data_IF_119432753895
#
_entry.id   IF_119432753895
#
_cell.length_a   1.000
_cell.length_b   1.000
_cell.length_c   1.000
_cell.angle_alpha   90.00
_cell.angle_beta   90.00
_cell.angle_gamma   90.00
#
_symmetry.space_group_name_H-M   'P 1'
#
loop_
_entity.id
_entity.type
_entity.pdbx_description
1 polymer ?
#
# COMPACT_ATOMS: atom_id res chain seq x y z
N UNK A 1 -15.55 16.82 39.90
CA UNK A 1 -14.02 17.02 39.85
C UNK A 1 -13.64 15.84 40.42
N UNK A 2 -12.81 14.72 39.14
CA UNK A 2 -12.70 14.57 38.33
C UNK A 2 -12.88 13.28 38.25
N UNK A 3 -13.43 12.72 36.94
CA UNK A 3 -13.47 11.61 36.49
C UNK A 3 -11.89 11.45 35.68
N UNK A 4 -10.90 10.69 35.85
CA UNK A 4 -9.50 10.10 35.85
C UNK A 4 -9.82 9.19 34.51
N UNK A 5 -9.49 9.74 33.09
CA UNK A 5 -9.54 8.93 32.07
C UNK A 5 -8.70 8.30 32.26
N UNK A 6 -9.11 6.53 32.34
CA UNK A 6 -8.21 5.59 31.88
C UNK A 6 -7.86 5.96 30.02
N UNK A 7 -6.43 6.54 30.24
CA UNK A 7 -6.12 6.11 29.10
C UNK A 7 -5.60 4.70 28.68
N UNK A 8 -6.86 4.30 27.58
CA UNK A 8 -6.40 2.96 27.04
C UNK A 8 -4.84 3.06 26.35
N UNK A 9 -4.07 2.76 27.19
CA UNK A 9 -2.77 2.19 26.23
C UNK A 9 -3.07 1.54 25.17
N UNK A 10 -2.91 1.47 24.12
CA UNK A 10 -3.16 0.59 22.60
C UNK A 10 -1.82 0.06 23.13
N UNK A 11 -1.73 -1.55 23.00
CA UNK A 11 -0.63 -2.77 23.33
C UNK A 11 0.44 -2.17 22.28
N UNK A 12 1.38 -2.02 22.57
CA UNK A 12 2.78 -2.24 21.44
C UNK A 12 2.42 -3.43 20.76
N UNK A 13 1.80 -3.51 19.73
CA UNK A 13 1.40 -3.94 18.68
C UNK A 13 3.02 -4.73 18.67
N UNK A 14 3.85 -5.36 18.32
CA UNK A 14 4.49 -6.30 17.94
C UNK A 14 4.57 -6.17 16.01
N UNK A 15 5.68 -5.58 15.20
CA UNK A 15 4.70 -5.75 14.06
C UNK A 15 4.66 -7.29 13.19
N UNK A 16 3.98 -7.56 13.06
CA UNK A 16 3.65 -9.17 11.98
C UNK A 16 4.69 -9.07 11.09
N UNK A 17 5.85 -8.35 10.95
CA UNK A 17 6.54 -8.37 9.64
C UNK A 17 7.37 -8.93 10.31
N UNK A 18 8.04 -10.09 9.48
CA UNK A 18 9.32 -10.66 9.60
C UNK A 18 10.18 -11.01 8.76
N UNK A 19 11.24 -10.54 8.82
CA UNK A 19 12.37 -10.63 7.23
C UNK A 19 13.14 -11.81 7.44
N UNK A 20 12.83 -13.21 6.53
CA UNK A 20 13.67 -14.39 6.78
C UNK A 20 15.08 -13.98 5.78
N UNK A 21 15.65 -13.21 5.48
CA UNK A 21 16.73 -13.17 4.77
C UNK A 21 17.12 -11.97 5.13
N UNK A 22 18.80 -12.33 5.45
CA UNK A 22 19.80 -10.96 5.95
C UNK A 22 19.60 -10.26 4.42
N UNK A 23 19.37 -10.62 3.23
CA UNK A 23 19.24 -9.89 2.10
C UNK A 23 17.76 -9.15 1.97
N UNK A 24 17.71 -8.19 1.99
CA UNK A 24 16.15 -7.48 1.73
C UNK A 24 15.95 -7.61 0.16
N UNK A 25 15.04 -7.84 0.18
CA UNK A 25 14.47 -7.32 -1.36
C UNK A 25 14.23 -5.75 -1.53
N UNK A 26 14.34 -5.08 -2.80
CA UNK A 26 14.71 -3.49 -2.71
C UNK A 26 13.01 -3.01 -2.76
N UNK A 27 11.89 -3.58 -3.47
CA UNK A 27 10.85 -3.36 -3.16
C UNK A 27 10.27 -3.95 -1.56
N UNK A 28 10.85 -4.72 -0.39
CA UNK A 28 10.28 -4.94 0.56
C UNK A 28 9.69 -3.82 1.39
N UNK A 29 10.41 -2.65 0.76
CA UNK A 29 9.70 -1.06 1.41
C UNK A 29 8.10 -0.89 1.59
N UNK A 30 7.95 -1.77 0.51
CA UNK A 30 6.18 -1.43 0.11
C UNK A 30 5.14 -2.46 0.78
N UNK A 31 5.86 -3.04 1.40
CA UNK A 31 5.00 -4.23 2.69
C UNK A 31 4.42 -3.56 3.42
N UNK A 32 3.99 -3.69 3.91
CA UNK A 32 3.03 -3.06 5.08
C UNK A 32 1.92 -4.29 5.74
N UNK A 33 1.24 -3.74 6.93
CA UNK A 33 0.41 -4.83 7.17
C UNK A 33 -1.12 -4.31 6.72
N UNK A 34 -0.70 -2.99 6.21
CA UNK A 34 -2.16 -2.08 5.75
C UNK A 34 -2.00 -2.50 4.40
N UNK A 35 -0.88 -2.53 3.94
CA UNK A 35 -0.98 -3.12 2.37
C UNK A 35 -1.49 -4.64 1.72
N UNK A 36 -0.72 -5.51 2.97
CA UNK A 36 -1.73 -7.00 2.76
C UNK A 36 -2.72 -6.63 3.39
N UNK A 37 -3.46 -6.16 4.06
CA UNK A 37 -4.98 -5.84 4.17
C UNK A 37 -5.75 -5.69 3.43
N UNK A 38 -5.44 -5.05 2.73
CA UNK A 38 -6.08 -4.58 1.35
C UNK A 38 -6.00 -5.55 0.37
N UNK A 39 -4.83 -6.08 -0.09
CA UNK A 39 -4.35 -7.00 -1.29
C UNK A 39 -5.38 -7.89 -0.74
N UNK A 40 -5.79 -8.56 0.28
CA UNK A 40 -6.26 -9.92 0.46
C UNK A 40 -7.70 -9.35 0.93
N UNK A 41 -8.28 -8.16 1.12
CA UNK A 41 -9.34 -7.55 1.61
C UNK A 41 -9.70 -7.87 3.03
N UNK A 42 -8.81 -8.50 4.20
CA UNK A 42 -9.25 -8.72 5.47
C UNK A 42 -8.97 -7.25 6.48
N UNK A 43 -9.20 -7.82 7.93
CA UNK A 43 -8.64 -6.92 8.67
C UNK A 43 -7.56 -6.99 9.11
N UNK A 44 -6.25 -6.49 9.68
CA UNK A 44 -5.44 -5.97 10.64
C UNK A 44 -5.16 -7.43 11.68
N UNK A 45 -6.51 -7.60 12.50
CA UNK A 45 -6.00 -8.39 13.35
C UNK A 45 -6.28 -9.86 12.37
N UNK A 46 -6.75 -10.34 11.57
CA UNK A 46 -6.92 -11.31 10.46
C UNK A 46 -5.28 -11.56 10.11
N UNK A 47 -4.76 -11.07 10.39
CA UNK A 47 -2.81 -11.59 10.10
C UNK A 47 -2.30 -12.16 10.94
N UNK A 48 -1.66 -12.81 11.16
CA UNK A 48 -1.38 -13.59 12.04
C UNK A 48 0.17 -13.35 11.60
N UNK A 49 0.86 -13.46 10.57
CA UNK A 49 2.26 -13.05 10.11
C UNK A 49 2.71 -13.30 8.95
N UNK A 50 3.28 -12.08 8.08
CA UNK A 50 3.30 -11.86 6.97
C UNK A 50 5.36 -11.86 7.25
N UNK A 51 5.90 -13.01 6.01
CA UNK A 51 7.05 -13.07 5.97
C UNK A 51 7.83 -12.84 4.57
N UNK A 52 8.62 -12.02 5.10
CA UNK A 52 9.28 -11.25 4.34
C UNK A 52 10.92 -12.52 3.59
N UNK A 53 10.71 -12.65 2.34
CA UNK A 53 11.75 -13.58 1.86
C UNK A 53 12.31 -13.16 1.43
N UNK A 54 13.68 -13.64 0.45
CA UNK A 54 14.27 -12.89 -0.59
C UNK A 54 13.47 -12.42 -1.67
N UNK A 55 12.78 -13.42 -2.07
CA UNK A 55 11.98 -12.72 -3.72
C UNK A 55 10.57 -12.93 -3.60
N UNK A 56 10.01 -13.45 -2.30
CA UNK A 56 8.62 -13.54 -2.24
C UNK A 56 8.22 -12.95 -1.10
N UNK A 57 6.62 -12.37 -0.48
CA UNK A 57 6.04 -12.26 0.68
C UNK A 57 5.44 -13.66 0.98
N UNK A 58 5.68 -13.94 1.87
CA UNK A 58 4.51 -15.18 2.61
C UNK A 58 3.41 -14.43 3.67
N UNK A 59 2.50 -14.64 3.36
CA UNK A 59 1.23 -14.23 3.68
C UNK A 59 0.40 -15.23 4.45
N UNK A 60 0.43 -14.96 5.75
CA UNK A 60 -0.60 -16.38 6.94
C UNK A 60 -1.37 -14.89 7.66
N UNK A 61 -2.62 -15.28 6.90
CA UNK A 61 -3.66 -15.09 7.51
C UNK A 61 -5.04 -15.41 8.11
N UNK A 62 -6.13 -15.95 8.84
CA UNK A 62 -7.58 -15.79 8.92
C UNK A 62 -7.73 -16.58 7.13
N UNK A 63 -7.67 -18.04 7.23
CA UNK A 63 -7.93 -18.48 5.97
C UNK A 63 -7.10 -18.19 4.57
N UNK A 64 -6.62 -17.55 4.89
CA UNK A 64 -5.33 -17.54 4.01
C UNK A 64 -3.79 -17.96 3.85
N UNK A 65 -3.23 -18.59 3.34
CA UNK A 65 -1.80 -19.22 3.72
C UNK A 65 -1.67 -19.21 2.01
N UNK A 66 -0.74 -17.89 1.54
CA UNK A 66 -0.47 -17.81 0.29
C UNK A 66 1.24 -16.73 -0.22
N UNK A 67 1.95 -17.03 -0.80
CA UNK A 67 2.93 -16.67 -1.54
C UNK A 67 2.74 -15.72 -2.58
N UNK A 68 3.27 -14.57 -2.10
CA UNK A 68 2.99 -13.42 -3.21
C UNK A 68 4.25 -12.57 -3.38
N UNK A 69 4.10 -11.97 -4.85
CA UNK A 69 5.26 -11.61 -5.50
C UNK A 69 5.68 -10.11 -4.90
N UNK A 70 6.75 -9.68 -4.64
CA UNK A 70 6.98 -8.21 -4.14
C UNK A 70 6.61 -6.74 -5.25
N UNK A 71 6.44 -7.29 -6.41
CA UNK A 71 5.69 -6.39 -7.64
C UNK A 71 4.30 -6.59 -7.45
N UNK A 72 3.65 -7.16 -6.62
CA UNK A 72 1.99 -7.06 -6.30
C UNK A 72 1.66 -5.63 -5.60
N UNK A 73 2.86 -5.86 -4.72
CA UNK A 73 2.57 -4.39 -3.73
C UNK A 73 2.94 -2.91 -4.22
N UNK A 74 1.87 -2.31 -4.32
CA UNK A 74 2.17 -0.88 -5.09
C UNK A 74 3.11 0.04 -4.02
N UNK A 75 3.78 0.84 -4.43
CA UNK A 75 4.82 2.05 -4.16
C UNK A 75 3.65 2.97 -2.90
N UNK A 76 4.19 3.18 -1.76
CA UNK A 76 3.37 4.00 -0.62
C UNK A 76 4.71 5.60 -0.32
N UNK A 77 3.74 6.17 0.37
CA UNK A 77 3.81 7.59 0.71
C UNK A 77 4.74 7.13 1.89
N UNK A 78 5.86 8.18 2.65
CA UNK A 78 6.35 8.07 3.49
C UNK A 78 7.88 6.79 3.01
N UNK A 79 7.91 6.59 2.33
CA UNK A 79 9.06 5.70 1.59
C UNK A 79 10.02 6.22 0.68
N UNK A 80 11.09 5.49 0.48
CA UNK A 80 11.85 5.81 -0.26
C UNK A 80 11.17 5.88 -1.85
N UNK A 81 11.15 6.96 -2.54
CA UNK A 81 9.95 6.99 -3.93
C UNK A 81 10.65 5.33 -5.10
N UNK A 82 9.88 4.87 -6.17
CA UNK A 82 10.76 3.93 -6.91
C UNK A 82 11.55 4.27 -7.56
N UNK A 83 12.11 3.73 -8.16
CA UNK A 83 13.82 4.19 -8.91
C UNK A 83 13.09 3.37 -10.17
N UNK A 84 14.01 3.72 -11.59
CA UNK A 84 13.98 3.12 -12.62
C UNK A 84 14.52 1.42 -12.45
N UNK A 85 15.17 1.05 -11.13
CA UNK A 85 15.28 -0.47 -11.37
C UNK A 85 13.92 -0.93 -10.94
N UNK A 86 13.29 -0.22 -9.98
CA UNK A 86 12.05 -1.07 -9.50
C UNK A 86 10.35 -1.01 -10.23
N UNK A 87 10.66 0.05 -11.23
CA UNK A 87 9.71 -0.31 -12.62
C UNK A 87 10.35 -1.20 -13.74
N UNK A 88 11.61 -1.57 -13.65
CA UNK A 88 12.18 -3.13 -14.59
C UNK A 88 11.68 -4.23 -13.26
N UNK A 89 11.66 -4.43 -12.28
CA UNK A 89 11.11 -5.49 -11.17
C UNK A 89 9.60 -5.81 -11.51
N UNK A 90 9.18 -4.34 -11.47
CA UNK A 90 7.82 -4.92 -11.76
C UNK A 90 6.98 -6.00 -13.50
N UNK A 91 7.67 -4.59 -14.30
CA UNK A 91 7.39 -5.17 -15.28
C UNK A 91 7.66 -6.23 -15.75
N UNK A 92 8.69 -6.84 -15.23
CA UNK A 92 9.70 -8.29 -15.37
C UNK A 92 8.50 -9.44 -14.76
N UNK A 93 8.09 -9.14 -13.54
CA UNK A 93 7.20 -9.94 -12.84
C UNK A 93 5.48 -10.30 -13.37
N UNK A 94 5.00 -8.84 -13.89
CA UNK A 94 3.60 -8.81 -14.52
C UNK A 94 3.69 -9.44 -16.03
N UNK A 95 2.57 -10.01 -15.91
CA UNK A 95 1.95 -10.74 -17.35
C UNK A 95 1.81 -9.38 -18.37
N UNK A 96 1.86 -8.34 -18.13
CA UNK A 96 1.61 -7.46 -19.28
C UNK A 96 2.75 -5.88 -19.20
N UNK A 97 2.29 -4.48 -19.82
CA UNK A 97 2.84 -3.46 -19.77
C UNK A 97 2.23 -2.78 -18.36
N UNK A 98 1.07 -3.21 -17.92
CA UNK A 98 0.35 -2.51 -16.55
C UNK A 98 0.30 -3.40 -16.02
N UNK A 99 0.42 -2.40 -14.78
CA UNK A 99 0.17 -2.70 -13.24
C UNK A 99 -1.09 -3.15 -12.88
N UNK A 100 -1.03 -4.06 -12.08
CA UNK A 100 -2.23 -5.08 -11.39
C UNK A 100 -3.49 -4.44 -11.07
N UNK A 101 -4.92 -4.81 -11.74
CA UNK A 101 -6.21 -4.26 -10.70
C UNK A 101 -5.80 -3.91 -9.19
N UNK A 102 -4.90 -4.66 -8.40
CA UNK A 102 -4.70 -4.29 -7.18
C UNK A 102 -4.17 -3.03 -7.17
N UNK A 103 -3.47 -2.46 -7.96
CA UNK A 103 -2.75 -1.40 -7.51
C UNK A 103 -3.50 -0.02 -7.90
N UNK A 104 -5.10 -0.09 -8.64
CA UNK A 104 -6.05 0.54 -8.69
C UNK A 104 -6.46 0.94 -7.25
N UNK A 105 -6.83 -0.13 -7.05
CA UNK A 105 -8.07 -0.55 -5.96
C UNK A 105 -7.41 0.14 -4.62
N UNK A 106 -5.98 0.33 -4.46
CA UNK A 106 -5.20 0.65 -3.76
C UNK A 106 -4.89 2.07 -3.56
N UNK A 107 -4.71 2.61 -4.83
CA UNK A 107 -5.12 4.09 -5.05
C UNK A 107 -6.00 4.62 -4.52
N UNK A 108 -7.16 4.38 -4.88
CA UNK A 108 -8.87 4.70 -5.01
C UNK A 108 -8.61 4.82 -3.58
N UNK A 109 -8.25 3.32 -2.79
CA UNK A 109 -8.96 3.65 -0.94
C UNK A 109 -8.07 4.61 -0.31
N UNK A 110 -6.77 4.77 -0.28
CA UNK A 110 -5.65 6.14 -0.46
C UNK A 110 -6.37 7.16 -0.73
N UNK A 111 -6.44 7.75 -1.91
CA UNK A 111 -7.32 9.04 -2.01
C UNK A 111 -8.25 9.03 -1.21
N UNK A 112 -9.44 8.35 -1.14
CA UNK A 112 -10.87 8.27 -0.27
C UNK A 112 -10.72 8.35 1.11
N UNK A 113 -9.56 7.52 1.18
CA UNK A 113 -8.92 7.58 3.41
C UNK A 113 -7.51 8.94 3.31
N UNK A 114 -7.58 9.52 2.63
CA UNK A 114 -6.32 10.41 2.81
C UNK A 114 -7.07 11.32 4.10
N UNK A 115 -5.58 11.86 5.26
CA UNK A 115 -6.02 12.69 6.54
C UNK A 115 -6.38 13.72 6.30
N UNK A 116 -5.30 13.89 5.04
CA UNK A 116 -5.66 15.87 5.08
C UNK A 116 -5.15 16.19 3.64
N UNK A 117 -5.66 17.52 3.25
CA UNK A 117 -5.03 17.69 1.71
C UNK A 117 -3.86 17.47 1.48
N UNK A 118 -2.67 17.63 2.56
CA UNK A 118 -1.81 17.40 2.29
C UNK A 118 -1.34 15.49 1.64
N UNK A 119 -1.86 15.03 2.44
CA UNK A 119 -1.36 13.75 2.49
C UNK A 119 -2.31 13.02 1.43
N UNK A 120 -3.04 13.93 0.75
CA UNK A 120 -4.07 13.61 -0.38
C UNK A 120 -3.44 13.65 -1.87
N UNK A 121 -2.27 15.30 -1.75
CA UNK A 121 -1.54 15.20 -2.52
C UNK A 121 -0.23 14.94 -2.36
N UNK A 122 0.25 14.28 -1.82
CA UNK A 122 1.21 13.27 -1.78
C UNK A 122 1.18 12.13 -2.28
N UNK A 123 0.05 11.69 -1.96
CA UNK A 123 -0.64 10.29 -2.75
C UNK A 123 -0.54 10.69 -4.88
N UNK A 124 -1.12 11.84 -4.45
CA UNK A 124 -1.54 11.83 -6.10
C UNK A 124 0.07 12.76 -6.57
N UNK A 125 0.93 13.31 -6.07
CA UNK A 125 2.17 13.05 -6.60
C UNK A 125 2.91 11.67 -6.74
N UNK A 126 2.48 11.05 -5.78
CA UNK A 126 3.01 9.72 -6.47
C UNK A 126 2.53 9.08 -6.95
N UNK A 127 1.47 9.14 -7.12
CA UNK A 127 0.59 8.38 -8.95
C UNK A 127 0.95 8.66 -9.66
N UNK A 128 1.71 9.97 -9.89
CA UNK A 128 1.75 11.21 -10.72
C UNK A 128 3.29 10.58 -11.13
N UNK A 129 4.20 9.83 -10.38
CA UNK A 129 5.39 9.49 -10.87
C UNK A 129 5.41 7.81 -11.42
N UNK A 130 4.06 7.21 -10.90
CA UNK A 130 4.26 5.85 -11.52
C UNK A 130 3.00 5.73 -12.67
N UNK A 131 2.67 7.28 -13.17
CA UNK A 131 1.52 7.00 -14.24
C UNK A 131 1.84 6.13 -15.45
N UNK A 132 3.10 5.80 -15.47
CA UNK A 132 3.52 5.23 -16.68
C UNK A 132 3.01 3.79 -16.68
N UNK A 133 2.93 3.31 -15.35
CA UNK A 133 2.44 1.81 -15.50
C UNK A 133 0.59 1.28 -15.13
N UNK A 134 0.48 2.26 -15.79
CA UNK A 134 -1.34 2.28 -16.09
C UNK A 134 -1.79 3.03 -16.98
N UNK A 135 -3.43 2.57 -17.46
CA UNK A 135 -3.74 2.67 -18.87
C UNK A 135 -4.21 4.14 -18.88
N UNK A 136 -4.36 4.62 -19.86
CA UNK A 136 -5.13 6.22 -20.28
C UNK A 136 -6.77 5.91 -18.74
N UNK A 137 -7.23 5.29 -19.25
CA UNK A 137 -8.75 5.04 -18.73
C UNK A 137 -8.40 5.22 -17.47
N UNK A 138 -7.49 3.97 -16.65
CA UNK A 138 -7.54 4.10 -15.12
C UNK A 138 -6.61 5.52 -14.95
N UNK A 139 -6.05 5.89 -15.56
CA UNK A 139 -5.16 7.33 -14.82
C UNK A 139 -6.45 8.43 -14.86
N UNK A 140 -7.17 8.15 -16.08
CA UNK A 140 -8.47 9.43 -15.95
C UNK A 140 -9.16 8.70 -14.14
N UNK A 141 -9.36 7.41 -14.19
CA UNK A 141 -10.06 6.98 -13.19
C UNK A 141 -9.70 7.89 -11.77
N UNK A 142 -8.37 7.54 -11.80
CA UNK A 142 -7.57 8.07 -10.70
C UNK A 142 -7.89 9.86 -10.13
N UNK A 143 -7.56 10.18 -11.55
CA UNK A 143 -8.02 11.76 -11.67
C UNK A 143 -8.87 12.32 -11.25
N UNK A 144 -10.33 11.36 -11.45
CA UNK A 144 -11.78 11.89 -11.47
C UNK A 144 -11.59 11.56 -9.42
N UNK A 145 -11.13 10.76 -9.12
CA UNK A 145 -10.96 10.22 -8.24
C UNK A 145 -10.55 11.44 -7.04
N UNK A 146 -9.41 11.29 -7.20
CA UNK A 146 -8.90 12.53 -6.85
C UNK A 146 -9.09 14.04 -6.99
N UNK A 147 -9.65 14.17 -8.04
CA UNK A 147 -10.21 15.76 -7.85
C UNK A 147 -11.28 15.88 -6.95
N UNK A 148 -12.11 14.87 -6.95
CA UNK A 148 -13.53 14.80 -6.13
C UNK A 148 -12.97 14.42 -4.90
N UNK A 149 -12.20 14.30 -4.03
CA UNK A 149 -12.01 14.21 -2.99
C UNK A 149 -10.82 15.25 -2.42
N UNK A 150 -10.36 16.04 -3.25
CA UNK A 150 -9.70 17.29 -3.26
C UNK A 150 -10.50 18.34 -3.17
N UNK A 151 -11.54 18.50 -3.87
CA UNK A 151 -12.64 19.17 -3.52
C UNK A 151 -13.27 19.03 -2.84
N UNK A 152 -13.57 18.23 -1.85
CA UNK A 152 -14.04 18.00 -0.94
C UNK A 152 -13.67 18.36 0.50
N UNK A 153 -12.52 18.57 0.19
CA UNK A 153 -11.50 19.06 1.53
C UNK A 153 -11.57 20.83 1.23
N UNK A 154 -11.62 20.99 -0.15
CA UNK A 154 -11.02 22.95 -0.15
C UNK A 154 -12.90 23.55 -0.05
N UNK A 155 -13.59 22.49 0.27
CA UNK A 155 -14.75 23.07 0.55
C UNK A 155 -15.66 23.09 1.89
N UNK A 156 -14.78 22.98 2.70
CA UNK A 156 -14.82 22.69 4.34
C UNK A 156 -13.78 23.48 4.96
#
# INVERSE_FOLDING_TARGET
MIAASLSKSSPLACSKILHKSPVLHPLARFVTEETVALLFNISLDEIYRIDCYRHVVYVYAKGISRFVSYADFPPLVGVTLPDTKDFWRWRKRWKGKIAPEFWVKFYIYQFKNASSIEDLQEWGRLVGKIKSEFSQEILQDLRDVYAREKSGWENF
#
